data_IF_448588367686
#
_entry.id   IF_448588367686
#
_cell.length_a   1.000
_cell.length_b   1.000
_cell.length_c   1.000
_cell.angle_alpha   90.00
_cell.angle_beta   90.00
_cell.angle_gamma   90.00
#
_symmetry.space_group_name_H-M   'P 1'
#
loop_
_entity.id
_entity.type
_entity.pdbx_description
1 polymer ?
#
# COMPACT_ATOMS: atom_id res chain seq x y z
N UNK A 1 6.72 -13.82 14.28
CA UNK A 1 6.24 -12.86 13.08
C UNK A 1 6.76 -11.33 13.45
N UNK A 2 6.09 -10.85 14.77
CA UNK A 2 6.91 -9.38 15.00
C UNK A 2 8.70 -9.04 15.30
N UNK A 3 9.07 -10.31 15.81
CA UNK A 3 10.59 -9.89 15.48
C UNK A 3 11.07 -10.57 14.38
N UNK A 4 11.03 -11.16 13.89
CA UNK A 4 11.21 -12.02 12.10
C UNK A 4 11.05 -10.25 10.88
N UNK A 5 9.82 -10.09 11.03
CA UNK A 5 9.57 -8.72 10.57
C UNK A 5 10.58 -7.25 10.90
N UNK A 6 10.90 -7.15 11.98
CA UNK A 6 11.59 -6.29 12.64
C UNK A 6 13.75 -6.83 12.08
N UNK A 7 13.66 -7.57 12.27
CA UNK A 7 14.80 -8.34 11.64
C UNK A 7 14.93 -8.08 10.12
N UNK A 8 14.01 -8.61 9.44
CA UNK A 8 13.94 -8.36 8.22
C UNK A 8 13.62 -6.57 7.43
N UNK A 9 13.13 -6.00 8.31
CA UNK A 9 13.07 -4.55 8.19
C UNK A 9 14.73 -3.91 8.30
N UNK A 10 15.01 -4.26 9.12
CA UNK A 10 16.63 -3.67 9.60
C UNK A 10 17.31 -4.17 8.18
N UNK A 11 17.46 -5.63 8.45
CA UNK A 11 18.37 -5.84 6.73
C UNK A 11 17.87 -5.08 5.51
N UNK A 12 16.27 -5.13 5.52
CA UNK A 12 15.91 -4.43 4.39
C UNK A 12 16.42 -2.97 4.02
N UNK A 13 16.49 -2.26 5.68
CA UNK A 13 16.91 -0.80 5.31
C UNK A 13 18.38 -0.49 5.20
N UNK A 14 19.32 -1.69 5.37
CA UNK A 14 20.84 -1.25 5.35
C UNK A 14 20.86 -1.46 3.40
N UNK A 15 20.48 -2.68 3.08
CA UNK A 15 20.10 -2.82 1.31
C UNK A 15 19.55 -1.66 1.06
N UNK A 16 18.22 -0.81 1.28
CA UNK A 16 17.56 0.00 0.44
C UNK A 16 18.60 1.69 0.50
N UNK A 17 18.89 1.57 1.63
CA UNK A 17 19.12 3.23 2.04
C UNK A 17 20.55 3.45 2.94
N UNK A 18 21.31 4.03 2.42
CA UNK A 18 22.70 4.86 3.57
C UNK A 18 22.14 5.03 4.55
N UNK A 19 21.41 6.05 4.99
CA UNK A 19 20.75 6.65 5.94
C UNK A 19 18.73 6.08 6.31
N UNK A 20 18.66 5.39 7.49
CA UNK A 20 17.41 5.23 7.73
C UNK A 20 17.21 5.04 8.90
N UNK A 21 15.79 5.23 9.32
CA UNK A 21 15.36 4.79 10.52
C UNK A 21 14.44 4.25 10.45
N UNK A 22 14.27 2.83 11.67
CA UNK A 22 13.39 1.80 11.33
C UNK A 22 12.34 1.89 13.09
N UNK A 23 11.63 2.05 12.92
CA UNK A 23 10.17 2.14 14.14
C UNK A 23 8.72 1.06 14.09
N UNK A 24 8.42 1.11 15.08
CA UNK A 24 7.18 -0.28 15.46
C UNK A 24 5.99 0.79 15.03
N UNK A 25 5.03 0.32 14.42
CA UNK A 25 3.70 1.14 14.10
C UNK A 25 2.99 0.55 15.05
N UNK A 26 2.38 1.24 15.67
CA UNK A 26 1.13 0.58 16.66
C UNK A 26 0.28 -0.69 16.50
N UNK A 27 0.05 -0.66 15.02
CA UNK A 27 -0.67 -1.77 14.13
C UNK A 27 0.06 -3.38 14.28
N UNK A 28 1.56 -3.20 14.78
CA UNK A 28 2.28 -4.61 14.74
C UNK A 28 3.34 -4.64 13.45
N UNK A 29 3.42 -3.33 12.43
CA UNK A 29 4.11 -3.20 11.84
C UNK A 29 5.33 -2.27 11.97
N UNK A 30 6.53 -2.40 10.96
CA UNK A 30 7.62 -1.85 10.88
C UNK A 30 7.62 -1.19 10.06
N UNK A 31 7.79 0.39 10.06
CA UNK A 31 8.41 1.17 9.03
C UNK A 31 9.65 1.68 8.76
N UNK A 32 10.35 1.69 7.40
CA UNK A 32 11.32 2.45 7.73
C UNK A 32 11.79 3.81 6.65
N UNK A 33 12.12 4.53 7.42
CA UNK A 33 11.84 6.18 6.47
C UNK A 33 13.57 5.97 6.16
N UNK A 34 13.82 6.85 4.93
CA UNK A 34 14.62 7.31 3.85
C UNK A 34 14.64 8.90 3.96
N UNK A 35 14.85 9.52 5.37
CA UNK A 35 14.67 11.35 4.83
C UNK A 35 15.42 11.54 4.21
N UNK A 36 16.28 11.37 3.93
CA UNK A 36 17.59 12.11 2.41
C UNK A 36 17.02 11.73 1.29
N UNK A 37 16.13 10.49 0.99
CA UNK A 37 15.53 10.65 -0.27
C UNK A 37 14.05 10.63 -0.13
N UNK A 38 13.81 11.29 1.06
CA UNK A 38 11.73 12.05 1.41
C UNK A 38 10.79 10.54 0.75
N UNK A 39 11.25 9.35 1.80
CA UNK A 39 10.99 7.71 0.96
C UNK A 39 10.56 6.73 2.37
N UNK A 40 9.33 6.27 2.10
CA UNK A 40 8.90 5.44 3.06
C UNK A 40 8.41 3.78 2.90
N UNK A 41 8.88 3.03 3.39
CA UNK A 41 8.54 1.80 3.32
C UNK A 41 7.76 1.12 4.68
N UNK A 42 6.34 0.81 4.91
CA UNK A 42 6.21 -0.40 5.80
C UNK A 42 5.33 -1.63 5.64
N UNK A 43 6.13 -2.37 6.48
CA UNK A 43 6.21 -3.99 6.38
C UNK A 43 4.61 -4.55 7.58
N UNK A 44 3.97 -4.62 6.97
CA UNK A 44 2.67 -5.37 8.04
C UNK A 44 2.07 -6.60 7.72
N UNK A 45 1.64 -7.26 8.74
CA UNK A 45 1.11 -8.90 8.85
C UNK A 45 0.20 -8.45 7.86
N UNK A 46 -0.19 -9.67 6.89
CA UNK A 46 -1.42 -9.79 5.62
C UNK A 46 -2.38 -10.21 6.39
N UNK A 47 -1.93 -11.31 7.21
CA UNK A 47 -3.33 -12.25 7.75
C UNK A 47 -2.79 -13.44 7.55
N UNK A 48 -2.28 -13.69 5.98
CA UNK A 48 -1.35 -15.27 5.72
C UNK A 48 -0.19 -15.52 6.88
N UNK A 49 0.30 -17.04 6.63
CA UNK A 49 1.52 -17.12 7.43
C UNK A 49 2.67 -16.65 6.34
N UNK A 50 3.66 -16.24 7.45
CA UNK A 50 4.96 -15.45 6.55
C UNK A 50 4.27 -14.51 5.47
N UNK A 51 2.96 -14.06 5.21
CA UNK A 51 2.94 -12.77 4.44
C UNK A 51 3.02 -11.56 5.16
N UNK A 52 3.25 -10.76 3.96
CA UNK A 52 3.33 -9.16 4.40
C UNK A 52 2.80 -8.35 3.69
N UNK A 53 1.91 -7.88 4.07
CA UNK A 53 1.59 -6.36 3.50
C UNK A 53 2.73 -5.03 3.28
N UNK A 54 3.29 -5.25 2.09
CA UNK A 54 4.49 -3.96 1.82
C UNK A 54 3.34 -2.77 1.16
N UNK A 55 3.99 -1.76 1.46
CA UNK A 55 3.35 -0.09 1.86
C UNK A 55 4.55 0.92 1.55
N UNK A 56 4.36 1.46 0.31
CA UNK A 56 5.28 2.73 -0.57
C UNK A 56 4.66 4.00 -0.31
N UNK A 57 5.56 5.06 0.51
CA UNK A 57 5.13 6.27 0.38
C UNK A 57 6.32 7.25 0.28
N UNK A 58 5.37 8.48 0.43
CA UNK A 58 6.86 9.58 0.63
C UNK A 58 6.61 10.52 1.59
N UNK A 59 7.80 11.00 2.39
CA UNK A 59 8.29 12.20 3.11
C UNK A 59 7.98 13.49 2.62
N UNK A 60 6.63 14.13 3.14
CA UNK A 60 6.17 15.43 2.87
C UNK A 60 7.83 16.40 3.54
N UNK A 61 7.62 17.72 2.90
CA UNK A 61 8.46 18.67 3.68
C UNK A 61 7.74 18.67 5.20
N UNK A 62 9.03 19.06 6.46
CA UNK A 62 8.16 18.97 7.67
C UNK A 62 8.24 17.64 8.23
N UNK A 63 8.63 16.80 7.38
CA UNK A 63 8.98 14.51 7.72
C UNK A 63 7.85 14.19 7.84
N UNK A 64 6.09 14.81 7.51
CA UNK A 64 5.34 13.93 7.35
C UNK A 64 5.30 12.96 6.87
N UNK A 65 4.81 11.64 6.90
CA UNK A 65 4.51 10.45 6.30
C UNK A 65 3.03 11.05 5.13
N UNK A 66 3.24 11.34 4.20
CA UNK A 66 2.42 11.31 3.23
C UNK A 66 1.06 9.60 3.22
N UNK A 67 0.47 9.48 2.70
CA UNK A 67 -0.16 7.88 2.49
C UNK A 67 0.43 7.69 1.33
N UNK A 68 0.16 5.86 1.84
CA UNK A 68 0.84 5.06 0.92
C UNK A 68 0.09 5.42 -0.69
N UNK A 69 0.88 5.20 -1.84
CA UNK A 69 0.86 5.48 -2.92
C UNK A 69 0.98 4.02 -3.62
N UNK A 70 1.36 2.86 -3.27
CA UNK A 70 1.71 1.42 -3.63
C UNK A 70 1.50 0.54 -2.80
N UNK A 71 1.25 -0.21 -3.20
CA UNK A 71 1.34 -1.86 -1.88
C UNK A 71 1.14 -3.10 -2.61
N UNK A 72 1.59 -3.84 -2.36
CA UNK A 72 1.37 -5.22 -2.61
C UNK A 72 1.74 -6.44 -1.05
N UNK A 73 1.17 -7.39 -1.37
CA UNK A 73 1.39 -8.76 -0.49
C UNK A 73 2.73 -9.45 -1.01
N UNK A 74 3.75 -9.88 -0.33
CA UNK A 74 4.57 -10.62 -0.31
C UNK A 74 4.71 -11.67 0.72
N UNK A 75 5.61 -12.87 0.37
CA UNK A 75 5.72 -13.87 1.19
C UNK A 75 6.95 -13.34 1.65
N UNK A 76 7.19 -13.48 3.24
CA UNK A 76 8.89 -13.17 3.72
C UNK A 76 9.79 -14.58 3.27
N UNK A 77 9.33 -15.98 2.69
CA UNK A 77 10.40 -16.97 2.12
C UNK A 77 10.62 -16.42 0.54
N UNK A 78 10.59 -15.27 0.29
CA UNK A 78 11.42 -14.88 -0.97
C UNK A 78 12.24 -14.43 -0.61
N UNK A 79 13.24 -14.21 0.55
CA UNK A 79 14.40 -13.88 1.28
C UNK A 79 14.13 -11.74 0.73
N UNK A 80 15.65 -11.86 1.48
CA UNK A 80 15.88 -10.22 1.87
C UNK A 80 16.15 -9.36 -0.22
N UNK A 81 16.57 -10.20 -0.70
CA UNK A 81 17.17 -9.88 -2.27
C UNK A 81 15.90 -9.40 -2.64
N UNK A 82 15.03 -10.53 -3.04
CA UNK A 82 13.99 -10.22 -3.63
C UNK A 82 12.87 -9.37 -3.04
N UNK A 83 12.76 -9.24 -1.97
CA UNK A 83 12.01 -8.02 -0.95
C UNK A 83 12.33 -6.87 -1.61
N UNK A 84 13.49 -6.75 -1.03
CA UNK A 84 14.29 -5.22 -1.59
C UNK A 84 14.64 -4.73 -2.83
N UNK A 85 14.16 -5.98 -3.90
CA UNK A 85 13.82 -5.33 -5.57
C UNK A 85 12.26 -5.25 -5.69
N UNK A 86 11.49 -6.22 -4.88
CA UNK A 86 10.04 -5.55 -4.38
C UNK A 86 9.61 -4.00 -4.42
N UNK A 87 10.40 -4.04 -3.02
CA UNK A 87 10.36 -2.15 -2.20
C UNK A 87 10.92 -1.14 -3.13
N UNK A 88 12.29 -1.28 -3.99
CA UNK A 88 12.74 -0.69 -5.05
C UNK A 88 11.59 -0.17 -5.98
N UNK A 89 11.03 -1.17 -6.41
CA UNK A 89 9.69 -0.88 -7.69
C UNK A 89 8.77 -0.28 -7.19
N UNK A 90 8.14 -0.69 -5.67
CA UNK A 90 6.96 -0.18 -5.14
C UNK A 90 7.85 1.42 -5.14
N UNK A 91 8.59 1.54 -4.67
CA UNK A 91 9.32 3.14 -4.95
C UNK A 91 9.34 3.97 -5.67
N UNK A 92 9.80 3.27 -6.71
CA UNK A 92 10.06 3.57 -8.34
C UNK A 92 8.25 4.04 -8.68
N UNK A 93 7.69 3.05 -8.63
CA UNK A 93 5.81 3.31 -9.05
C UNK A 93 5.62 4.62 -8.19
N UNK A 94 6.15 4.79 -6.92
CA UNK A 94 5.64 6.07 -6.13
C UNK A 94 6.34 7.35 -6.56
N UNK A 95 7.30 7.21 -7.51
CA UNK A 95 7.88 8.25 -7.85
C UNK A 95 7.30 8.75 -9.39
N UNK A 96 6.85 7.77 -10.22
CA UNK A 96 6.11 7.77 -11.23
C UNK A 96 4.92 8.68 -11.03
N UNK A 97 4.16 8.93 -10.25
CA UNK A 97 3.24 9.46 -10.19
C UNK A 97 3.24 11.01 -9.57
N UNK A 98 4.52 11.92 -9.50
CA UNK A 98 4.73 12.74 -9.17
C UNK A 98 4.60 13.25 -10.90
N UNK A 99 5.27 13.11 -11.29
CA UNK A 99 5.11 13.57 -13.08
C UNK A 99 3.62 13.71 -14.16
N UNK A 100 2.68 13.67 -13.27
CA UNK A 100 1.58 13.67 -14.23
C UNK A 100 1.53 15.23 -13.40
N UNK A 101 1.48 16.35 -14.10
CA UNK A 101 1.01 17.56 -13.52
C UNK A 101 -0.54 17.50 -13.51
N UNK A 102 -1.12 17.83 -12.26
CA UNK A 102 -2.09 18.59 -12.00
C UNK A 102 -3.28 18.69 -13.33
N UNK A 103 -3.82 18.05 -14.09
CA UNK A 103 -4.69 18.71 -14.94
C UNK A 103 -5.30 19.38 -14.16
N UNK A 104 -5.23 20.78 -14.64
CA UNK A 104 -5.74 22.13 -14.68
C UNK A 104 -7.15 22.00 -15.08
N UNK A 105 -7.92 21.41 -14.10
CA UNK A 105 -9.31 22.08 -14.97
C UNK A 105 -10.09 23.79 -14.49
N UNK A 106 -9.29 24.06 -16.10
CA UNK A 106 -9.80 25.34 -16.15
C UNK A 106 -11.30 25.18 -16.81
N UNK A 107 -11.68 25.38 -15.62
CA UNK A 107 -13.52 25.33 -15.27
C UNK A 107 -13.29 27.01 -15.43
N UNK A 108 -13.77 27.93 -15.63
CA UNK A 108 -14.18 29.03 -15.51
C UNK A 108 -15.36 30.00 -14.52
N UNK A 109 -14.56 30.86 -13.21
CA UNK A 109 -15.44 31.46 -13.05
C UNK A 109 -16.65 31.95 -13.93
N UNK A 110 -18.12 32.15 -13.31
CA UNK A 110 -18.05 33.45 -12.33
C UNK A 110 -18.85 33.17 -11.48
N UNK A 111 -18.99 34.05 -10.15
CA UNK A 111 -19.69 34.74 -8.87
C UNK A 111 -20.53 34.44 -8.12
N UNK A 112 -20.99 34.91 -7.18
CA UNK A 112 -21.78 35.40 -6.25
C UNK A 112 -22.73 33.72 -4.96
N UNK A 113 -22.37 34.56 -4.24
CA UNK A 113 -23.24 34.95 -3.03
C UNK A 113 -23.88 33.91 -2.26
N UNK A 114 -24.23 33.57 -0.86
CA UNK A 114 -25.62 33.34 -0.21
C UNK A 114 -25.35 31.85 0.49
N UNK A 115 -25.28 31.92 2.17
CA UNK A 115 -25.33 30.28 2.75
C UNK A 115 -26.87 29.97 2.58
N UNK A 116 -26.60 28.16 2.70
CA UNK A 116 -27.92 27.96 3.70
C UNK A 116 -27.12 26.32 3.45
N UNK A 117 -27.63 25.57 5.10
CA UNK A 117 -26.55 24.52 4.64
C UNK A 117 -28.52 22.96 4.19
N UNK A 118 -27.65 22.02 3.34
CA UNK A 118 -28.92 21.59 3.07
C UNK A 118 -28.65 19.92 2.87
N UNK A 119 -28.71 19.12 3.80
CA UNK A 119 -29.05 17.51 3.36
C UNK A 119 -28.13 16.69 2.57
N UNK A 120 -27.44 15.75 3.26
CA UNK A 120 -26.71 14.18 2.87
C UNK A 120 -28.26 14.06 1.86
N UNK A 121 -27.85 13.36 0.52
CA UNK A 121 -28.11 12.05 -0.02
C UNK A 121 -27.39 10.69 -0.10
N UNK A 122 -27.85 9.49 0.28
CA UNK A 122 -26.57 8.36 0.28
C UNK A 122 -26.51 7.69 -0.71
N UNK A 123 -25.27 7.83 -1.16
CA UNK A 123 -25.10 7.13 -2.36
C UNK A 123 -24.09 6.30 -2.07
N UNK A 124 -23.65 5.17 -1.65
CA UNK A 124 -23.23 3.86 -2.01
C UNK A 124 -22.31 4.21 -3.41
N UNK A 125 -21.08 4.26 -3.15
CA UNK A 125 -20.47 4.18 -4.24
C UNK A 125 -19.22 2.54 -3.79
N UNK A 126 -20.03 1.71 -3.89
CA UNK A 126 -19.31 0.04 -4.29
C UNK A 126 -18.26 0.63 -5.23
N UNK A 127 -17.53 1.55 -5.09
CA UNK A 127 -16.18 1.58 -6.31
C UNK A 127 -16.27 0.22 -7.19
N UNK A 128 -15.80 0.55 -8.42
CA UNK A 128 -15.82 -0.61 -9.42
C UNK A 128 -14.92 -1.70 -9.09
N UNK A 129 -13.43 -0.85 -7.97
CA UNK A 129 -12.95 -1.53 -7.52
C UNK A 129 -13.36 -2.62 -7.01
N UNK A 130 -14.18 -2.67 -6.03
CA UNK A 130 -14.97 -3.31 -4.90
C UNK A 130 -15.57 -4.57 -5.58
N UNK A 131 -15.86 -4.50 -6.87
CA UNK A 131 -16.81 -5.55 -7.65
C UNK A 131 -15.63 -6.45 -8.27
N UNK A 132 -14.33 -5.98 -8.49
CA UNK A 132 -13.39 -6.97 -9.07
C UNK A 132 -13.19 -7.97 -7.96
N UNK A 133 -12.74 -7.58 -6.66
CA UNK A 133 -12.35 -8.07 -5.38
C UNK A 133 -13.65 -9.17 -5.37
N UNK A 134 -14.93 -8.66 -5.36
CA UNK A 134 -15.93 -9.60 -5.14
C UNK A 134 -15.78 -10.69 -6.28
N UNK A 135 -15.93 -11.22 -7.52
CA UNK A 135 -15.38 -11.60 -8.57
C UNK A 135 -14.40 -12.52 -8.09
N UNK A 136 -13.24 -12.05 -7.96
CA UNK A 136 -11.64 -12.99 -7.38
C UNK A 136 -11.80 -13.45 -6.55
N UNK A 137 -13.01 -13.15 -5.37
CA UNK A 137 -13.28 -14.10 -4.19
C UNK A 137 -14.16 -15.16 -4.88
N UNK A 138 -15.32 -14.67 -4.99
CA UNK A 138 -16.53 -15.85 -5.98
C UNK A 138 -15.69 -16.79 -6.72
N UNK A 139 -14.75 -16.61 -7.74
CA UNK A 139 -13.69 -17.12 -8.58
C UNK A 139 -13.08 -18.31 -7.36
N UNK A 140 -12.59 -17.78 -6.71
CA UNK A 140 -11.64 -18.28 -6.02
C UNK A 140 -12.30 -19.80 -4.74
N UNK A 141 -13.85 -19.37 -4.37
CA UNK A 141 -14.29 -20.00 -3.61
C UNK A 141 -15.22 -21.05 -4.78
N UNK A 142 -15.70 -20.85 -5.85
CA UNK A 142 -15.95 -21.79 -6.47
C UNK A 142 -14.48 -23.02 -6.90
N UNK A 143 -13.69 -22.21 -7.49
CA UNK A 143 -12.53 -23.10 -7.70
C UNK A 143 -12.30 -24.04 -6.59
N UNK A 144 -12.34 -23.60 -5.16
CA UNK A 144 -12.45 -24.53 -4.24
C UNK A 144 -13.28 -25.68 -4.28
N UNK A 145 -14.54 -24.95 -3.87
CA UNK A 145 -15.63 -26.19 -3.84
C UNK A 145 -15.37 -26.84 -5.30
N UNK A 146 -15.24 -27.24 -6.15
CA UNK A 146 -15.12 -27.63 -7.60
C UNK A 146 -14.11 -28.58 -7.23
N UNK A 147 -12.82 -28.11 -6.70
CA UNK A 147 -11.40 -28.79 -6.22
C UNK A 147 -12.08 -30.01 -5.09
N UNK A 148 -12.66 -29.77 -4.55
CA UNK A 148 -13.22 -30.75 -3.28
C UNK A 148 -14.45 -31.71 -4.38
N UNK A 149 -15.34 -31.34 -4.73
CA UNK A 149 -16.33 -32.34 -5.26
C UNK A 149 -15.92 -32.96 -6.55
N UNK A 150 -14.72 -33.02 -7.10
CA UNK A 150 -14.03 -33.60 -8.27
C UNK A 150 -12.66 -34.16 -7.40
N UNK A 151 -12.27 -34.30 -6.48
CA UNK A 151 -11.05 -35.18 -5.60
C UNK A 151 -12.07 -36.54 -6.24
N UNK A 152 -11.20 -37.47 -7.09
CA UNK A 152 -11.36 -39.08 -7.38
C UNK A 152 -10.88 -39.39 -5.61
N UNK A 153 -11.43 -40.03 -5.17
CA UNK A 153 -10.97 -40.98 -4.67
C UNK A 153 -9.83 -42.20 -4.79
#
# INVERSE_FOLDING_TARGET
MHTQLRETATELADVLWREHTVYRERGGGVVIRGEHVQRWISLAPSGGRDEVLVRAGRILDGGTTAPARSEIIVSLTVGTSELAAICRRLLADTAADTTVPPQTRRNGRPTARAAKPARRPKGRHTSLRSWVVILCIAAVVGLYVHSVTNAPY
#
